data_IF_890178694252
#
_entry.id   IF_890178694252
#
_cell.length_a   1.000
_cell.length_b   1.000
_cell.length_c   1.000
_cell.angle_alpha   90.00
_cell.angle_beta   90.00
_cell.angle_gamma   90.00
#
_symmetry.space_group_name_H-M   'P 1'
#
loop_
_entity.id
_entity.type
_entity.pdbx_description
1 polymer ?
#
# COMPACT_ATOMS: atom_id res chain seq x y z
N UNK A 1 -6.25 1.99 76.34
CA UNK A 1 -7.02 0.96 75.59
C UNK A 1 -7.27 2.13 74.20
N UNK A 2 -6.92 2.93 73.78
CA UNK A 2 -7.59 3.73 72.41
C UNK A 2 -5.93 3.59 71.56
N UNK A 3 -4.31 3.32 71.62
CA UNK A 3 -3.28 3.13 70.86
C UNK A 3 -3.11 2.06 70.21
N UNK A 4 -3.80 0.68 70.75
CA UNK A 4 -3.52 -0.46 70.04
C UNK A 4 -4.58 -0.82 68.92
N UNK A 5 -5.57 -0.01 68.72
CA UNK A 5 -6.86 -0.35 68.30
C UNK A 5 -6.40 0.59 67.07
N UNK A 6 -6.16 1.49 67.35
CA UNK A 6 -4.94 2.89 65.86
C UNK A 6 -4.16 1.87 65.26
N UNK A 7 -3.37 1.55 65.77
CA UNK A 7 -2.15 0.61 65.12
C UNK A 7 -3.04 -0.57 63.98
N UNK A 8 -3.67 -1.32 64.95
CA UNK A 8 -4.07 -2.32 64.10
C UNK A 8 -5.15 -1.98 62.88
N UNK A 9 -5.86 -0.71 63.18
CA UNK A 9 -6.28 0.04 61.44
C UNK A 9 -5.58 0.42 60.76
N UNK A 10 -4.56 0.97 61.28
CA UNK A 10 -3.73 1.12 60.20
C UNK A 10 -2.58 0.22 59.28
N UNK A 11 -2.30 -0.36 59.78
CA UNK A 11 -1.71 -1.68 59.89
C UNK A 11 -2.76 -2.75 58.63
N UNK A 12 -3.95 -2.82 58.95
CA UNK A 12 -4.73 -3.02 57.74
C UNK A 12 -5.45 -2.60 56.68
N UNK A 13 -5.06 -1.29 56.78
CA UNK A 13 -5.67 0.02 55.75
C UNK A 13 -4.45 0.31 54.88
N UNK A 14 -3.16 0.27 55.16
CA UNK A 14 -1.97 0.11 54.99
C UNK A 14 -1.72 -0.96 53.61
N UNK A 15 -1.94 -2.05 53.70
CA UNK A 15 -1.78 -3.24 52.68
C UNK A 15 -2.94 -2.80 51.21
N UNK A 16 -4.34 -2.61 51.72
CA UNK A 16 -4.79 -2.06 50.75
C UNK A 16 -4.73 -0.99 49.97
N UNK A 17 -4.06 0.29 50.42
CA UNK A 17 -4.02 1.09 50.20
C UNK A 17 -2.42 1.04 49.32
N UNK A 18 -1.47 0.06 49.72
CA UNK A 18 -0.61 -0.21 48.76
C UNK A 18 -0.64 -1.12 47.43
N UNK A 19 -1.61 -1.83 47.75
CA UNK A 19 -2.38 -2.47 46.19
C UNK A 19 -3.01 -1.68 45.49
N UNK A 20 -3.88 -0.60 46.03
CA UNK A 20 -4.21 0.40 44.87
C UNK A 20 -3.25 1.41 44.39
N UNK A 21 -2.42 1.90 44.87
CA UNK A 21 -1.29 2.68 44.10
C UNK A 21 -0.37 1.69 43.56
N UNK A 22 -0.25 0.39 43.44
CA UNK A 22 0.78 -0.50 42.25
C UNK A 22 -0.55 -0.67 41.34
N UNK A 23 -1.82 -1.36 41.38
CA UNK A 23 -2.43 -1.63 40.47
C UNK A 23 -2.40 -0.16 39.44
N UNK A 24 -3.27 0.67 40.67
CA UNK A 24 -3.58 2.02 39.70
C UNK A 24 -2.92 2.27 37.94
N UNK A 25 -1.23 2.54 38.73
CA UNK A 25 -0.34 2.85 37.33
C UNK A 25 -0.36 1.69 36.56
N UNK A 26 -0.13 0.44 37.18
CA UNK A 26 -0.30 -0.55 35.64
C UNK A 26 -1.38 -0.56 35.09
N UNK A 27 -2.53 -0.38 35.60
CA UNK A 27 -3.97 -0.07 34.80
C UNK A 27 -3.75 0.78 33.74
N UNK A 28 -3.47 1.88 34.54
CA UNK A 28 -3.13 3.87 33.41
C UNK A 28 -2.16 3.33 32.29
N UNK A 29 -1.21 2.19 32.72
CA UNK A 29 0.00 2.38 31.47
C UNK A 29 -0.48 1.42 30.59
N UNK A 30 -1.17 0.07 31.02
CA UNK A 30 -2.14 -0.75 30.16
C UNK A 30 -2.95 -0.02 28.73
N UNK A 31 -3.60 1.37 29.68
CA UNK A 31 -4.74 2.02 29.17
C UNK A 31 -4.40 2.95 27.62
N UNK A 32 -3.42 3.41 28.17
CA UNK A 32 -2.53 4.20 27.40
C UNK A 32 -2.01 3.62 25.90
N UNK A 33 -1.30 1.89 26.44
CA UNK A 33 -0.72 1.08 25.02
C UNK A 33 -1.76 0.82 24.49
N UNK A 34 -2.86 0.34 25.21
CA UNK A 34 -3.84 0.29 24.44
C UNK A 34 -4.51 1.21 23.08
N UNK A 35 -5.03 2.40 24.09
CA UNK A 35 -5.61 3.46 23.72
C UNK A 35 -4.33 3.94 22.26
N UNK A 36 -2.99 4.08 22.89
CA UNK A 36 -1.99 3.95 21.34
C UNK A 36 -1.76 3.35 20.26
N UNK A 37 -2.56 2.08 20.57
CA UNK A 37 -2.34 0.91 19.59
C UNK A 37 -3.28 1.28 18.38
N UNK A 38 -4.82 0.99 19.49
CA UNK A 38 -5.94 1.31 18.87
C UNK A 38 -5.99 2.91 17.67
N UNK A 39 -5.63 4.07 18.43
CA UNK A 39 -4.86 5.25 17.47
C UNK A 39 -4.31 5.09 16.29
N UNK A 40 -3.24 4.63 16.30
CA UNK A 40 -2.14 4.22 15.40
C UNK A 40 -3.03 3.00 14.33
N UNK A 41 -3.48 2.29 14.73
CA UNK A 41 -4.27 1.11 13.81
C UNK A 41 -5.13 2.04 13.09
N UNK A 42 -6.21 2.89 13.50
CA UNK A 42 -7.12 3.54 12.74
C UNK A 42 -6.91 4.90 11.52
N UNK A 43 -5.40 5.49 12.43
CA UNK A 43 -4.97 6.25 11.38
C UNK A 43 -3.85 5.76 10.42
N UNK A 44 -3.74 4.44 10.59
CA UNK A 44 -2.55 3.73 9.57
C UNK A 44 -4.00 3.31 8.92
N UNK A 45 -5.11 2.80 9.12
CA UNK A 45 -6.15 2.09 8.07
C UNK A 45 -7.00 3.21 7.56
N UNK A 46 -7.13 4.49 8.04
CA UNK A 46 -8.09 5.63 7.53
C UNK A 46 -6.90 6.41 6.09
N UNK A 47 -5.24 6.53 6.47
CA UNK A 47 -4.19 6.87 6.01
C UNK A 47 -4.09 5.99 4.18
N UNK A 48 -4.27 4.64 4.65
CA UNK A 48 -4.11 3.38 3.66
C UNK A 48 -5.39 3.39 2.52
N UNK A 49 -6.44 3.66 3.57
CA UNK A 49 -7.57 3.65 3.13
C UNK A 49 -7.79 5.25 1.42
N UNK A 50 -7.81 6.62 2.53
CA UNK A 50 -7.43 7.89 1.81
C UNK A 50 -6.41 7.52 0.65
N UNK A 51 -4.86 7.22 0.71
CA UNK A 51 -4.13 6.47 -0.42
C UNK A 51 -4.31 6.07 -1.22
N UNK A 52 -5.02 4.50 -0.96
CA UNK A 52 -5.81 3.71 -1.98
C UNK A 52 -6.87 4.59 -2.70
N UNK A 53 -8.10 5.11 -1.82
CA UNK A 53 -8.66 5.78 -2.94
C UNK A 53 -8.26 6.91 -3.98
N UNK A 54 -7.31 7.41 -3.45
CA UNK A 54 -6.63 9.07 -4.17
C UNK A 54 -5.93 8.26 -5.58
N UNK A 55 -5.02 7.24 -5.50
CA UNK A 55 -3.71 6.62 -6.15
C UNK A 55 -4.67 5.37 -7.12
N UNK A 56 -5.34 4.69 -6.79
CA UNK A 56 -6.16 3.74 -7.58
C UNK A 56 -7.61 4.04 -7.57
N UNK A 57 -7.93 5.18 -6.78
CA UNK A 57 -9.74 5.38 -7.41
C UNK A 57 -9.74 5.96 -9.13
N UNK A 58 -8.32 5.82 -9.45
CA UNK A 58 -8.30 6.50 -11.10
C UNK A 58 -8.00 5.23 -11.77
N UNK A 59 -8.55 4.28 -11.66
CA UNK A 59 -8.22 2.93 -12.88
C UNK A 59 -9.34 3.86 -13.94
N UNK A 60 -8.40 4.43 -14.96
CA UNK A 60 -9.10 4.54 -16.43
C UNK A 60 -9.20 3.46 -16.35
N UNK A 61 -10.04 3.79 -17.26
CA UNK A 61 -10.98 2.71 -18.70
C UNK A 61 -9.71 2.37 -19.36
N UNK A 62 -9.87 1.43 -20.03
CA UNK A 62 -8.72 1.42 -21.00
C UNK A 62 -9.47 1.09 -22.35
N UNK A 63 -10.85 1.68 -22.28
CA UNK A 63 -11.94 1.75 -23.94
C UNK A 63 -11.15 2.77 -24.30
N UNK A 64 -10.77 2.89 -25.84
CA UNK A 64 -10.30 3.90 -26.54
C UNK A 64 -9.20 4.83 -25.93
N UNK A 65 -8.43 4.15 -25.19
CA UNK A 65 -7.10 4.45 -25.11
C UNK A 65 -5.75 3.78 -25.10
N UNK A 66 -5.16 5.01 -25.77
CA UNK A 66 -3.95 4.19 -26.46
C UNK A 66 -2.64 4.75 -25.38
N UNK A 67 -1.42 3.84 -25.09
CA UNK A 67 -0.04 4.15 -24.57
C UNK A 67 0.66 3.77 -25.68
N UNK A 68 1.88 4.95 -25.23
CA UNK A 68 3.23 4.81 -26.03
C UNK A 68 4.26 4.35 -25.27
N UNK A 69 4.82 2.79 -25.03
CA UNK A 69 6.09 2.50 -24.24
C UNK A 69 6.96 2.75 -25.36
N UNK A 70 8.69 3.62 -24.99
CA UNK A 70 9.96 3.40 -25.64
C UNK A 70 10.60 2.43 -24.65
N UNK A 71 11.16 1.85 -25.21
CA UNK A 71 11.91 0.56 -24.66
C UNK A 71 11.56 -0.59 -24.17
N UNK A 72 10.69 -1.49 -25.44
CA UNK A 72 9.86 -2.45 -25.14
C UNK A 72 10.51 -3.42 -25.51
N UNK A 73 12.01 -3.58 -26.28
CA UNK A 73 12.21 -4.67 -26.45
C UNK A 73 12.14 -5.84 -26.02
N UNK A 74 12.83 -5.47 -24.77
CA UNK A 74 13.00 -6.57 -23.53
C UNK A 74 12.90 -6.12 -21.83
N UNK A 75 12.78 -7.30 -21.02
CA UNK A 75 13.09 -6.58 -19.71
C UNK A 75 11.59 -6.31 -19.39
N UNK A 76 11.26 -4.77 -18.14
CA UNK A 76 10.04 -4.28 -17.88
C UNK A 76 9.30 -3.78 -18.54
N UNK A 77 9.83 -3.06 -20.07
CA UNK A 77 9.49 -2.49 -20.85
C UNK A 77 8.11 -3.82 -21.57
N UNK A 78 8.63 -4.33 -22.07
CA UNK A 78 8.17 -5.63 -22.86
C UNK A 78 7.02 -6.05 -22.20
N UNK A 79 7.18 -6.52 -20.35
CA UNK A 79 6.43 -6.67 -19.76
C UNK A 79 5.15 -6.22 -19.71
N UNK A 80 5.67 -4.64 -19.46
CA UNK A 80 4.42 -3.61 -19.22
C UNK A 80 3.68 -3.57 -20.50
N UNK A 81 4.28 -4.08 -22.06
CA UNK A 81 3.33 -3.88 -22.85
C UNK A 81 2.17 -4.75 -22.60
N UNK A 82 2.74 -5.87 -22.90
CA UNK A 82 2.33 -7.27 -22.42
C UNK A 82 0.92 -6.84 -21.35
N UNK A 83 1.34 -6.50 -20.63
CA UNK A 83 0.63 -6.68 -19.61
C UNK A 83 -0.90 -5.04 -19.38
N UNK A 84 -0.31 -4.25 -19.95
CA UNK A 84 -1.31 -3.40 -20.62
C UNK A 84 -2.28 -3.72 -21.83
N UNK A 85 -1.84 -4.20 -22.94
CA UNK A 85 -2.57 -4.74 -24.18
C UNK A 85 -3.39 -5.70 -23.00
N UNK A 86 -3.13 -6.88 -22.53
CA UNK A 86 -4.00 -7.81 -21.65
C UNK A 86 -5.26 -6.81 -21.11
N UNK A 87 -4.88 -5.54 -20.54
CA UNK A 87 -6.02 -4.81 -20.12
C UNK A 87 -6.54 -3.91 -20.61
N UNK A 88 -6.71 -4.41 -22.03
CA UNK A 88 -7.39 -3.54 -23.36
C UNK A 88 -6.68 -2.51 -23.82
N UNK A 89 -5.29 -1.86 -22.76
CA UNK A 89 -5.47 -0.92 -23.81
C UNK A 89 -4.76 -0.84 -25.39
N UNK A 90 -4.59 -0.22 -26.67
CA UNK A 90 -4.10 0.06 -27.67
C UNK A 90 -2.74 0.42 -27.14
N UNK A 91 -1.42 -0.69 -27.66
CA UNK A 91 -0.29 -0.02 -27.01
C UNK A 91 0.68 0.07 -28.36
N UNK A 92 1.36 1.56 -28.68
CA UNK A 92 2.18 1.87 -29.56
C UNK A 92 3.80 1.20 -28.75
N UNK A 93 4.10 0.18 -29.29
CA UNK A 93 5.48 -0.26 -28.71
C UNK A 93 6.82 0.80 -29.85
N UNK A 94 7.36 1.19 -29.24
CA UNK A 94 8.78 1.86 -29.84
C UNK A 94 9.84 0.91 -28.99
N UNK A 95 9.76 0.23 -30.03
CA UNK A 95 11.24 -0.85 -29.91
C UNK A 95 12.68 -0.24 -30.77
N UNK A 96 13.54 -0.07 -30.37
CA UNK A 96 14.92 -0.57 -30.79
C UNK A 96 14.87 -0.60 -32.24
N UNK A 97 14.31 -1.90 -32.28
CA UNK A 97 14.99 -2.93 -33.37
C UNK A 97 13.34 -3.42 -33.58
N UNK A 98 12.39 -2.93 -34.32
CA UNK A 98 11.17 -3.66 -35.19
C UNK A 98 11.57 -4.85 -35.56
N UNK A 99 12.54 -5.27 -36.00
CA UNK A 99 12.80 -6.78 -36.18
C UNK A 99 12.86 -7.91 -35.49
N UNK A 100 13.79 -7.21 -34.42
CA UNK A 100 14.11 -7.82 -32.80
C UNK A 100 13.47 -9.09 -32.11
N UNK A 101 13.74 -9.86 -31.61
CA UNK A 101 13.09 -11.30 -31.29
C UNK A 101 11.81 -10.43 -30.29
N UNK A 102 11.99 -9.54 -29.20
CA UNK A 102 11.03 -8.81 -28.83
C UNK A 102 9.92 -8.21 -29.47
N UNK A 103 10.18 -7.36 -30.37
CA UNK A 103 9.15 -6.85 -31.19
C UNK A 103 8.43 -7.63 -31.78
N UNK A 104 9.44 -8.68 -32.24
CA UNK A 104 8.11 -9.78 -33.17
C UNK A 104 7.22 -10.00 -31.85
N UNK A 105 7.78 -10.21 -30.99
CA UNK A 105 7.20 -11.43 -29.77
C UNK A 105 5.66 -10.44 -29.52
N UNK A 106 6.14 -9.07 -29.22
CA UNK A 106 4.54 -8.11 -29.03
C UNK A 106 3.89 -7.49 -30.48
N UNK A 107 4.96 -7.76 -31.59
CA UNK A 107 4.09 -8.01 -32.73
C UNK A 107 2.48 -8.82 -33.01
N UNK A 108 2.70 -9.76 -32.35
CA UNK A 108 1.74 -10.76 -31.68
C UNK A 108 0.76 -11.02 -31.75
N UNK A 109 0.40 -9.86 -30.71
CA UNK A 109 -0.58 -8.79 -30.13
C UNK A 109 -1.53 -8.08 -30.50
N UNK A 110 -2.44 -8.16 -30.97
CA UNK A 110 -3.57 -7.45 -31.96
C UNK A 110 -4.10 -6.00 -31.52
N UNK A 111 -3.42 -6.15 -30.37
CA UNK A 111 -3.81 -4.20 -29.63
C UNK A 111 -2.42 -3.72 -29.46
N UNK A 112 -1.40 -4.43 -29.97
CA UNK A 112 0.05 -3.92 -30.14
C UNK A 112 0.45 -3.47 -31.41
N UNK A 113 0.77 -2.08 -31.80
CA UNK A 113 1.54 -1.58 -33.03
C UNK A 113 2.84 -1.43 -32.64
N UNK A 114 4.04 -1.55 -33.75
CA UNK A 114 5.21 -1.27 -33.57
C UNK A 114 5.19 0.16 -33.83
N UNK A 115 5.65 0.92 -33.45
CA UNK A 115 5.56 2.42 -33.68
C UNK A 115 6.79 2.95 -34.59
N UNK A 116 7.86 2.93 -34.47
CA UNK A 116 9.35 2.53 -34.89
C UNK A 116 9.35 2.20 -36.17
N UNK A 117 8.41 0.73 -36.56
CA UNK A 117 8.35 0.34 -38.00
C UNK A 117 7.19 1.42 -38.91
N UNK A 118 6.06 2.02 -38.18
CA UNK A 118 5.31 2.65 -38.84
C UNK A 118 5.94 3.92 -39.30
N UNK A 119 7.02 4.71 -38.51
CA UNK A 119 7.58 6.38 -38.84
C UNK A 119 8.41 5.86 -39.77
N UNK A 120 9.14 4.56 -39.81
CA UNK A 120 9.82 4.04 -41.18
C UNK A 120 9.40 4.42 -42.60
N UNK A 121 7.84 3.66 -42.33
CA UNK A 121 6.79 3.38 -43.48
C UNK A 121 6.51 5.07 -44.02
N UNK A 122 6.42 5.41 -42.98
CA UNK A 122 5.96 7.30 -43.53
C UNK A 122 6.29 8.42 -43.82
N UNK A 123 8.11 7.77 -43.88
CA UNK A 123 9.12 8.53 -44.73
C UNK A 123 9.67 8.22 -46.09
#
# INVERSE_FOLDING_TARGET
MCMCTALLLFTLLAPASGVARYYVPVLSLLAEALGTLVLVGWCCQKSASFIRRRLFGRILDSAGKAVLITGCDTGFGNLLTRKLATKGYHVYAGCLFSNGGGAQELASISNVTNFTARCHQRR
#
